data_IF_901449218187
#
_entry.id   IF_901449218187
#
_cell.length_a   1.000
_cell.length_b   1.000
_cell.length_c   1.000
_cell.angle_alpha   90.00
_cell.angle_beta   90.00
_cell.angle_gamma   90.00
#
_symmetry.space_group_name_H-M   'P 1'
#
loop_
_entity.id
_entity.type
_entity.pdbx_description
1 polymer ?
#
# COMPACT_ATOMS: atom_id res chain seq x y z
N UNK A 1 6.52 -36.76 10.34
CA UNK A 1 7.31 -35.86 10.47
C UNK A 1 7.00 -34.54 11.32
N UNK A 2 7.21 -33.59 11.90
CA UNK A 2 6.59 -32.88 12.71
C UNK A 2 6.91 -31.39 11.97
N UNK A 3 7.30 -31.56 10.82
CA UNK A 3 7.65 -30.37 10.13
C UNK A 3 6.94 -28.95 9.75
N UNK A 4 5.31 -29.22 9.84
CA UNK A 4 4.03 -28.61 9.54
C UNK A 4 4.21 -27.11 10.50
N UNK A 5 5.24 -27.11 11.80
CA UNK A 5 5.15 -26.10 12.69
C UNK A 5 5.74 -24.93 11.96
N UNK A 6 7.05 -24.55 11.45
CA UNK A 6 7.57 -23.47 11.17
C UNK A 6 7.60 -22.95 9.80
N UNK A 7 6.73 -23.48 9.04
CA UNK A 7 5.70 -22.99 7.65
C UNK A 7 4.82 -22.40 7.95
N UNK A 8 4.27 -23.14 8.89
CA UNK A 8 2.96 -22.25 9.47
C UNK A 8 3.24 -20.14 10.39
N UNK A 9 4.45 -20.33 10.78
CA UNK A 9 5.17 -18.94 11.43
C UNK A 9 5.52 -18.31 10.33
N UNK A 10 6.32 -18.95 9.71
CA UNK A 10 6.57 -18.48 7.83
C UNK A 10 5.77 -17.50 7.66
N UNK A 11 4.26 -18.47 7.11
CA UNK A 11 3.08 -17.60 6.43
C UNK A 11 2.08 -16.47 7.09
N UNK A 12 2.34 -17.06 8.33
CA UNK A 12 2.02 -15.87 9.42
C UNK A 12 2.67 -14.63 9.27
N UNK A 13 4.12 -14.69 9.53
CA UNK A 13 5.05 -12.98 9.24
C UNK A 13 4.92 -12.82 8.00
N UNK A 14 4.30 -13.44 7.06
CA UNK A 14 4.02 -12.90 5.49
C UNK A 14 2.84 -12.21 5.30
N UNK A 15 1.85 -12.98 5.81
CA UNK A 15 1.02 -12.57 5.79
C UNK A 15 0.82 -10.80 6.66
N UNK A 16 1.31 -10.93 8.15
CA UNK A 16 1.63 -10.28 8.67
C UNK A 16 2.13 -8.70 8.50
N UNK A 17 3.36 -8.89 7.64
CA UNK A 17 3.90 -7.57 7.27
C UNK A 17 3.29 -7.54 5.90
N UNK A 18 2.32 -7.98 5.30
CA UNK A 18 1.57 -7.54 4.00
C UNK A 18 0.79 -6.89 4.51
N UNK A 19 -0.43 -6.80 5.33
CA UNK A 19 -1.39 -6.30 5.92
C UNK A 19 -1.09 -4.87 6.85
N UNK A 20 0.35 -4.93 7.51
CA UNK A 20 0.42 -3.77 7.74
C UNK A 20 1.27 -3.07 6.78
N UNK A 21 1.81 -3.29 5.95
CA UNK A 21 2.38 -2.86 4.73
C UNK A 21 1.51 -1.85 4.34
N UNK A 22 -0.14 -2.53 4.00
CA UNK A 22 -1.03 -1.67 3.09
C UNK A 22 -1.67 -0.44 4.51
N UNK A 23 -1.82 -0.99 5.84
CA UNK A 23 -2.11 -0.18 6.64
C UNK A 23 -1.31 1.79 6.88
N UNK A 24 0.43 1.56 6.46
CA UNK A 24 1.04 1.83 6.46
C UNK A 24 1.06 2.69 5.56
N UNK A 25 0.93 2.32 4.47
CA UNK A 25 0.31 2.74 2.71
C UNK A 25 -1.09 3.64 2.74
N UNK A 26 -1.74 3.45 3.81
CA UNK A 26 -2.82 4.55 4.64
C UNK A 26 -1.97 5.71 5.21
N UNK A 27 -1.43 5.28 5.94
CA UNK A 27 -0.80 6.38 6.78
C UNK A 27 0.34 7.38 5.99
N UNK A 28 1.01 7.11 5.39
CA UNK A 28 1.81 7.81 4.38
C UNK A 28 1.33 8.42 3.59
N UNK A 29 -0.28 8.17 3.04
CA UNK A 29 -1.10 9.08 2.30
C UNK A 29 -1.59 10.18 3.35
N UNK A 30 -1.88 9.72 4.29
CA UNK A 30 -2.57 11.07 5.83
C UNK A 30 -1.60 11.59 6.09
N UNK A 31 -0.46 11.72 6.21
CA UNK A 31 0.36 12.17 6.48
C UNK A 31 0.84 13.23 5.92
N UNK A 32 0.96 13.23 4.29
CA UNK A 32 1.12 13.90 3.23
C UNK A 32 0.35 14.44 2.81
N UNK A 33 -1.84 14.68 3.48
CA UNK A 33 -2.84 15.14 3.46
C UNK A 33 -2.53 16.23 4.67
N UNK A 34 -1.94 15.58 5.87
CA UNK A 34 -2.02 16.30 6.97
C UNK A 34 -0.71 17.31 6.23
N UNK A 35 0.35 17.35 6.00
CA UNK A 35 1.23 18.40 6.05
C UNK A 35 0.89 19.31 4.84
N UNK A 36 0.19 19.43 4.15
CA UNK A 36 -0.46 20.03 2.88
C UNK A 36 -1.44 20.85 3.46
N UNK A 37 -2.38 20.65 4.72
CA UNK A 37 -3.16 21.13 5.20
C UNK A 37 -2.72 22.56 6.29
N UNK A 38 -1.93 21.43 7.22
CA UNK A 38 -1.44 22.60 8.30
C UNK A 38 -0.21 22.64 8.16
N UNK A 39 0.44 24.06 7.63
CA UNK A 39 1.80 23.90 7.74
C UNK A 39 2.77 23.87 9.58
N UNK A 40 2.04 24.41 9.98
CA UNK A 40 2.31 25.27 11.37
C UNK A 40 3.21 24.65 12.53
N UNK A 41 1.72 23.35 12.93
CA UNK A 41 1.76 22.30 13.78
C UNK A 41 2.19 21.14 13.07
N UNK A 42 2.30 20.97 11.81
CA UNK A 42 2.42 19.17 11.29
C UNK A 42 3.76 18.02 12.00
N UNK A 43 4.69 18.82 12.35
CA UNK A 43 5.49 17.88 13.63
C UNK A 43 4.55 17.65 14.63
N UNK A 44 4.27 17.95 15.41
CA UNK A 44 3.61 17.46 16.94
C UNK A 44 2.66 16.49 16.35
N UNK A 45 1.55 17.25 15.36
CA UNK A 45 0.53 16.56 14.90
C UNK A 45 0.66 14.84 14.24
N UNK A 46 2.17 15.31 13.05
CA UNK A 46 1.95 14.32 12.60
C UNK A 46 2.82 12.81 13.35
N UNK A 47 3.94 13.36 14.86
CA UNK A 47 4.32 12.17 15.63
C UNK A 47 3.42 11.98 16.55
N UNK A 48 2.21 12.10 16.89
CA UNK A 48 1.16 11.65 17.48
C UNK A 48 0.58 10.84 16.84
N UNK A 49 -0.03 11.01 15.55
CA UNK A 49 -0.89 10.59 14.87
C UNK A 49 -0.33 9.38 14.84
N UNK A 50 1.49 9.46 13.76
CA UNK A 50 2.03 7.97 13.85
C UNK A 50 2.36 7.34 14.45
N UNK A 51 2.41 7.70 16.16
CA UNK A 51 2.54 6.72 17.26
C UNK A 51 1.72 6.33 17.22
N UNK A 52 0.35 6.68 17.29
CA UNK A 52 -0.75 6.27 17.52
C UNK A 52 -1.47 4.77 16.27
N UNK A 53 -1.14 5.11 15.38
CA UNK A 53 -1.23 4.93 14.09
C UNK A 53 -0.71 3.07 13.78
N UNK A 54 0.49 3.77 14.48
CA UNK A 54 1.52 2.67 14.36
C UNK A 54 1.06 1.27 15.26
N UNK A 55 0.42 1.28 16.65
CA UNK A 55 0.35 1.13 17.67
C UNK A 55 -1.04 0.23 17.50
N UNK A 56 -1.80 0.56 16.45
CA UNK A 56 -3.33 0.32 16.37
C UNK A 56 -3.02 -0.43 15.05
N UNK A 57 -2.32 -0.15 13.60
CA UNK A 57 -1.72 -0.56 12.82
C UNK A 57 -1.10 -2.36 12.39
N UNK A 58 -0.22 -2.23 13.80
CA UNK A 58 0.57 -3.76 14.95
C UNK A 58 -0.30 -4.28 15.30
N UNK A 59 -1.16 -4.02 16.28
CA UNK A 59 -2.47 -5.05 16.56
C UNK A 59 -3.18 -5.46 15.47
N UNK A 60 -3.92 -4.49 15.00
CA UNK A 60 -4.58 -5.10 13.82
C UNK A 60 -4.19 -5.73 13.48
N UNK A 61 -2.87 -5.68 12.59
CA UNK A 61 -2.33 -6.96 11.88
C UNK A 61 -2.10 -8.30 12.25
N UNK A 62 -1.78 -8.37 13.69
CA UNK A 62 -1.42 -9.57 14.40
C UNK A 62 -3.01 -10.07 14.52
N UNK A 63 -3.93 -9.19 14.85
CA UNK A 63 -5.16 -9.75 14.57
C UNK A 63 -5.84 -10.62 13.47
N UNK A 64 -5.72 -10.08 12.46
CA UNK A 64 -6.19 -10.19 10.85
C UNK A 64 -5.15 -11.45 10.40
N UNK A 65 -3.36 -11.63 11.24
CA UNK A 65 -2.41 -12.64 10.45
C UNK A 65 -3.13 -14.26 11.72
N UNK A 66 -3.89 -13.46 13.17
CA UNK A 66 -3.47 -14.93 13.89
C UNK A 66 -4.23 -16.48 13.69
N UNK A 67 -5.50 -16.34 12.62
CA UNK A 67 -6.27 -17.33 11.99
C UNK A 67 -4.91 -18.41 11.31
N UNK A 68 -4.05 -17.69 10.52
CA UNK A 68 -2.91 -18.21 9.71
C UNK A 68 -2.05 -19.86 10.69
N UNK A 69 -2.01 -18.64 11.89
CA UNK A 69 -1.46 -20.11 12.83
C UNK A 69 -1.93 -21.22 13.19
N UNK A 70 -3.80 -21.09 13.26
CA UNK A 70 -4.06 -22.18 13.91
C UNK A 70 -4.33 -23.02 12.77
N UNK A 71 -3.97 -22.90 11.73
CA UNK A 71 -4.90 -23.48 10.22
C UNK A 71 -3.08 -24.09 9.74
N UNK A 72 -3.30 -25.60 8.95
CA UNK A 72 -2.11 -26.02 8.25
C UNK A 72 -1.77 -25.14 7.23
N UNK A 73 -0.26 -25.08 7.05
CA UNK A 73 0.45 -24.90 5.92
C UNK A 73 -0.45 -25.10 4.35
N UNK A 74 -0.20 -25.06 3.18
CA UNK A 74 -0.15 -25.57 2.01
C UNK A 74 0.42 -25.10 1.17
N UNK A 75 1.53 -25.45 0.13
CA UNK A 75 1.54 -25.20 -0.91
C UNK A 75 0.73 -25.21 -2.09
N UNK A 76 1.00 -24.18 -3.19
CA UNK A 76 -0.10 -24.50 -4.38
C UNK A 76 1.43 -24.18 -5.78
N UNK A 77 0.73 -24.77 -6.45
CA UNK A 77 1.52 -24.45 -7.18
C UNK A 77 0.80 -23.03 -8.39
N UNK A 78 2.14 -22.18 -8.28
CA UNK A 78 1.83 -20.90 -9.39
C UNK A 78 1.03 -21.38 -10.94
N UNK A 79 0.16 -20.56 -11.24
CA UNK A 79 -0.25 -20.79 -12.81
C UNK A 79 0.60 -19.90 -13.57
N UNK A 80 0.40 -20.34 -15.05
CA UNK A 80 1.26 -19.44 -15.96
C UNK A 80 1.42 -17.87 -15.52
N UNK A 81 2.21 -17.20 -15.59
CA UNK A 81 3.45 -17.37 -16.31
C UNK A 81 4.79 -18.04 -15.64
N UNK A 82 4.24 -18.56 -14.83
CA UNK A 82 5.41 -19.03 -13.61
C UNK A 82 5.84 -20.51 -14.30
N UNK A 83 7.43 -21.16 -13.98
CA UNK A 83 7.73 -22.25 -14.57
C UNK A 83 7.30 -23.46 -13.80
N UNK A 84 6.98 -24.48 -14.51
CA UNK A 84 6.66 -25.61 -13.90
C UNK A 84 7.37 -26.17 -12.64
N UNK A 85 6.96 -25.75 -11.15
CA UNK A 85 7.70 -25.97 -9.93
C UNK A 85 7.93 -24.84 -9.31
N UNK A 86 7.35 -23.78 -9.62
CA UNK A 86 7.04 -22.56 -8.80
C UNK A 86 5.83 -23.54 -7.84
N UNK A 87 5.81 -22.88 -6.34
CA UNK A 87 5.16 -23.30 -5.55
C UNK A 87 4.67 -21.55 -4.80
N UNK A 88 3.76 -21.36 -4.67
CA UNK A 88 3.17 -20.46 -3.41
C UNK A 88 2.73 -20.73 -2.24
N UNK A 89 3.10 -20.43 -0.88
CA UNK A 89 2.82 -20.93 0.68
C UNK A 89 1.42 -20.29 0.84
N UNK A 90 0.56 -21.06 1.18
CA UNK A 90 -0.64 -20.31 1.68
C UNK A 90 -1.28 -21.35 2.71
N UNK A 91 -2.27 -21.29 3.55
CA UNK A 91 -2.71 -21.79 4.63
C UNK A 91 -4.10 -22.36 4.07
N UNK A 92 -4.73 -23.31 4.54
CA UNK A 92 -5.91 -24.11 4.18
C UNK A 92 -6.92 -23.11 4.70
N UNK A 93 -7.18 -22.43 5.30
CA UNK A 93 -7.98 -21.41 5.89
C UNK A 93 -8.31 -20.73 4.40
N UNK A 94 -6.97 -19.88 3.83
CA UNK A 94 -7.18 -18.71 2.50
C UNK A 94 -7.96 -19.87 1.45
N UNK A 95 -7.74 -20.95 1.24
CA UNK A 95 -8.15 -22.00 0.11
C UNK A 95 -9.39 -22.14 0.43
N UNK A 96 -9.44 -22.56 1.17
CA UNK A 96 -11.13 -23.28 1.89
C UNK A 96 -12.03 -22.49 2.01
N UNK A 97 -11.89 -21.29 2.38
CA UNK A 97 -12.94 -20.27 3.53
C UNK A 97 -13.35 -19.17 2.17
N UNK A 98 -14.50 -19.47 1.49
CA UNK A 98 -14.68 -18.50 0.26
C UNK A 98 -15.01 -16.86 1.60
N UNK A 99 -15.68 -16.70 2.57
CA UNK A 99 -15.68 -15.58 3.40
C UNK A 99 -14.06 -15.11 3.98
N UNK A 100 -13.12 -15.77 3.66
CA UNK A 100 -11.93 -15.11 3.78
C UNK A 100 -11.33 -13.97 2.57
N UNK A 101 -11.79 -14.70 1.15
CA UNK A 101 -11.38 -14.36 -0.49
C UNK A 101 -12.61 -13.06 0.12
N UNK A 102 -13.72 -12.67 0.20
CA UNK A 102 -14.89 -12.08 0.24
C UNK A 102 -14.33 -10.84 1.57
N UNK A 103 -14.01 -11.44 2.48
CA UNK A 103 -13.42 -10.31 3.89
C UNK A 103 -11.77 -9.29 2.82
N UNK A 104 -10.88 -10.15 2.39
CA UNK A 104 -9.85 -9.66 1.71
C UNK A 104 -10.18 -8.48 0.89
N UNK A 105 -11.34 -8.82 -0.21
CA UNK A 105 -11.93 -8.13 -1.29
C UNK A 105 -12.37 -7.33 -0.73
N UNK A 106 -13.02 -6.56 0.58
CA UNK A 106 -13.83 -6.04 0.78
C UNK A 106 -12.28 -5.19 1.78
N UNK A 107 -11.48 -5.59 2.32
CA UNK A 107 -10.70 -5.29 2.93
C UNK A 107 -9.84 -4.06 1.93
N UNK A 108 -9.43 -4.69 0.82
CA UNK A 108 -8.51 -4.48 -0.49
C UNK A 108 -9.68 -2.97 -0.73
N UNK A 109 -10.86 -3.51 -0.75
CA UNK A 109 -11.92 -2.12 -1.53
C UNK A 109 -11.66 -0.46 -0.63
N UNK A 110 -11.79 -1.03 0.61
CA UNK A 110 -11.58 0.05 1.77
C UNK A 110 -10.62 0.83 1.81
N UNK A 111 -9.59 0.15 1.82
CA UNK A 111 -8.17 0.71 1.46
C UNK A 111 -8.16 1.54 0.23
N UNK A 112 -8.44 1.08 -0.69
CA UNK A 112 -8.41 1.44 -1.71
C UNK A 112 -8.71 2.74 -2.27
N UNK A 113 -10.29 2.99 -1.28
CA UNK A 113 -10.85 4.32 -1.16
C UNK A 113 -10.75 4.96 -0.06
N UNK A 114 -10.15 4.71 0.71
CA UNK A 114 -9.16 5.69 1.94
C UNK A 114 -8.20 5.90 0.77
N UNK A 115 -7.72 5.25 0.44
CA UNK A 115 -6.36 6.15 -0.83
C UNK A 115 -6.54 7.18 -1.73
N UNK A 116 -7.95 6.73 -2.65
CA UNK A 116 -8.31 7.62 -3.92
C UNK A 116 -8.79 8.66 -3.16
N UNK A 117 -9.80 9.20 -1.86
CA UNK A 117 -10.49 9.94 -1.06
C UNK A 117 -9.27 10.83 -0.63
N UNK A 118 -8.22 10.44 0.15
CA UNK A 118 -7.27 11.14 0.39
C UNK A 118 -6.40 11.65 -0.43
N UNK A 119 -5.91 11.11 -2.05
CA UNK A 119 -5.32 11.44 -3.01
C UNK A 119 -6.09 12.46 -3.75
N UNK A 120 -7.60 12.21 -3.61
CA UNK A 120 -8.70 13.60 -4.51
C UNK A 120 -8.84 14.83 -3.50
N UNK A 121 -8.57 14.83 -2.33
CA UNK A 121 -8.44 16.00 -1.25
C UNK A 121 -6.94 16.82 -1.09
N UNK A 122 -6.24 16.10 -1.50
CA UNK A 122 -5.00 16.37 -1.87
C UNK A 122 -5.05 17.41 -3.12
N UNK A 123 -5.17 16.58 -4.01
CA UNK A 123 -5.34 17.23 -5.62
C UNK A 123 -6.12 18.49 -5.68
N UNK A 124 -7.57 18.38 -4.90
CA UNK A 124 -7.95 19.55 -4.41
C UNK A 124 -7.68 20.95 -4.37
N UNK A 125 -6.71 20.48 -3.27
CA UNK A 125 -6.24 21.46 -2.56
C UNK A 125 -5.51 22.42 -2.65
N UNK A 126 -4.93 21.15 -3.64
CA UNK A 126 -3.82 21.60 -4.68
C UNK A 126 -3.75 22.51 -5.60
N UNK A 127 -4.96 22.63 -6.50
CA UNK A 127 -5.57 23.09 -7.48
C UNK A 127 -6.13 24.51 -6.86
N UNK A 128 -7.02 24.87 -5.56
CA UNK A 128 -7.07 25.71 -4.69
C UNK A 128 -6.28 27.07 -4.86
N UNK A 129 -4.97 26.79 -4.12
CA UNK A 129 -3.97 26.82 -3.94
C UNK A 129 -2.97 27.41 -5.14
N UNK A 130 -3.14 26.63 -6.14
CA UNK A 130 -2.45 27.45 -7.44
C UNK A 130 -3.67 28.30 -7.94
N UNK A 131 -4.96 28.07 -7.65
CA UNK A 131 -5.82 29.41 -8.48
C UNK A 131 -5.35 30.29 -7.63
N UNK A 132 -5.42 30.70 -6.11
CA UNK A 132 -5.17 31.57 -5.20
C UNK A 132 -3.05 31.86 -5.29
N UNK A 133 -2.48 31.19 -5.75
CA UNK A 133 -1.05 31.73 -5.75
C UNK A 133 -0.37 32.74 -7.13
N UNK A 134 -1.27 32.51 -7.96
CA UNK A 134 -1.33 33.53 -9.22
C UNK A 134 -1.02 34.75 -8.95
N UNK A 135 -1.62 35.08 -7.76
CA UNK A 135 -1.45 36.33 -7.03
C UNK A 135 -0.29 36.76 -6.79
N UNK A 136 0.59 35.90 -6.42
CA UNK A 136 1.89 36.44 -5.28
C UNK A 136 3.25 35.60 -5.52
N UNK A 137 4.08 35.78 -6.15
CA UNK A 137 5.98 35.25 -6.27
C UNK A 137 6.36 34.22 -6.48
N UNK A 138 6.51 34.45 -7.87
CA UNK A 138 7.09 33.01 -8.71
C UNK A 138 8.56 31.90 -8.15
N UNK A 139 8.61 32.37 -7.05
CA UNK A 139 9.73 31.84 -6.75
C UNK A 139 9.20 30.80 -5.41
N UNK A 140 7.86 31.32 -5.53
CA UNK A 140 7.65 30.53 -3.56
C UNK A 140 6.19 29.14 -4.27
N UNK A 141 6.06 30.10 -5.68
CA UNK A 141 5.26 28.95 -7.13
C UNK A 141 5.86 27.48 -6.80
N UNK A 142 7.49 27.95 -7.44
CA UNK A 142 8.08 26.98 -8.14
C UNK A 142 8.11 25.90 -6.74
N UNK A 143 8.71 26.26 -5.50
CA UNK A 143 9.29 24.80 -4.66
C UNK A 143 7.89 24.34 -4.51
N UNK A 144 6.31 24.81 -4.11
CA UNK A 144 5.28 24.17 -4.15
C UNK A 144 4.93 23.19 -4.77
N UNK A 145 5.13 23.54 -6.61
CA UNK A 145 4.98 23.03 -7.51
C UNK A 145 6.03 21.60 -7.68
N UNK A 146 7.23 22.06 -7.01
CA UNK A 146 8.23 20.72 -7.06
C UNK A 146 8.10 19.67 -6.05
N UNK A 147 7.26 20.08 -5.08
CA UNK A 147 6.74 19.23 -3.50
C UNK A 147 5.55 18.53 -4.39
N UNK A 148 4.70 19.19 -5.03
CA UNK A 148 3.39 18.76 -5.86
C UNK A 148 3.91 17.71 -7.11
N UNK A 149 4.85 17.96 -7.62
CA UNK A 149 5.03 16.63 -8.26
C UNK A 149 5.80 15.66 -8.10
N UNK A 150 6.68 15.27 -7.01
CA UNK A 150 7.31 14.56 -6.38
C UNK A 150 6.02 13.88 -5.47
N UNK A 151 5.10 14.67 -4.87
CA UNK A 151 3.95 14.21 -4.20
C UNK A 151 3.18 13.48 -5.32
N UNK A 152 3.07 13.64 -6.19
CA UNK A 152 1.90 12.90 -7.19
C UNK A 152 2.97 11.86 -7.87
N UNK A 153 4.27 11.78 -8.12
CA UNK A 153 4.80 10.41 -8.73
C UNK A 153 5.11 9.39 -7.72
N UNK A 154 5.06 9.90 -6.27
CA UNK A 154 4.92 8.60 -5.43
C UNK A 154 3.60 7.85 -5.21
N UNK A 155 2.46 8.95 -5.57
CA UNK A 155 1.09 8.33 -5.12
C UNK A 155 0.99 7.41 -6.34
N UNK A 156 0.77 7.39 -7.59
CA UNK A 156 0.45 6.60 -8.66
C UNK A 156 0.83 5.14 -8.90
N UNK A 157 2.22 4.94 -8.40
CA UNK A 157 2.60 3.62 -7.95
C UNK A 157 2.03 2.77 -7.10
N UNK A 158 1.55 3.79 -5.59
CA UNK A 158 0.63 2.63 -4.61
C UNK A 158 -0.88 3.05 -5.44
N UNK A 159 -1.56 3.83 -5.92
CA UNK A 159 -3.05 3.84 -6.47
C UNK A 159 -2.65 2.42 -7.30
N UNK A 160 -1.72 2.14 -8.47
CA UNK A 160 -1.41 0.95 -9.32
C UNK A 160 -1.88 -0.35 -8.68
N UNK A 161 -0.68 -0.34 -7.64
CA UNK A 161 -0.44 -1.48 -6.75
C UNK A 161 -1.12 -1.78 -6.24
N UNK A 162 -2.43 -0.89 -5.69
CA UNK A 162 -4.13 -1.43 -5.18
C UNK A 162 -5.04 -2.09 -5.90
N UNK A 163 -5.18 -1.16 -7.39
CA UNK A 163 -5.87 -1.67 -8.32
C UNK A 163 -5.50 -2.94 -8.58
N UNK A 164 -4.45 -3.40 -8.97
CA UNK A 164 -3.60 -4.24 -9.51
C UNK A 164 -3.84 -5.39 -8.33
N UNK A 165 -3.94 -5.34 -7.05
CA UNK A 165 -4.23 -6.30 -5.85
C UNK A 165 -5.85 -6.87 -5.93
N UNK A 166 -6.63 -5.82 -6.33
CA UNK A 166 -8.22 -5.97 -6.49
C UNK A 166 -8.60 -6.88 -7.93
N UNK A 167 -7.77 -6.24 -8.74
CA UNK A 167 -8.16 -7.20 -10.21
C UNK A 167 -7.91 -8.77 -9.95
N UNK A 168 -6.38 -8.93 -9.11
CA UNK A 168 -6.48 -10.61 -8.57
C UNK A 168 -7.26 -11.10 -8.13
N UNK A 169 -7.81 -10.32 -7.40
CA UNK A 169 -8.84 -11.16 -6.57
C UNK A 169 -10.06 -11.47 -7.44
N UNK A 170 -10.96 -10.69 -8.16
CA UNK A 170 -11.60 -10.07 -9.14
C UNK A 170 -11.26 -11.83 -10.56
N UNK A 171 -10.48 -11.96 -11.29
CA UNK A 171 -9.74 -12.60 -12.16
C UNK A 171 -8.53 -13.43 -11.32
N UNK A 172 -8.69 -14.85 -11.29
CA UNK A 172 -7.79 -15.79 -11.25
C UNK A 172 -7.00 -16.11 -11.94
N UNK A 173 -7.10 -15.96 -13.35
CA UNK A 173 -6.75 -16.08 -14.60
C UNK A 173 -5.41 -15.21 -14.38
N UNK A 174 -5.65 -14.01 -14.38
CA UNK A 174 -4.31 -13.28 -14.63
C UNK A 174 -3.65 -12.94 -13.18
N UNK A 175 -3.65 -13.54 -12.12
CA UNK A 175 -3.10 -13.39 -10.63
C UNK A 175 -1.52 -13.46 -11.30
N UNK A 176 -1.11 -14.53 -11.54
CA UNK A 176 -0.09 -14.81 -11.99
C UNK A 176 0.61 -13.70 -12.39
N UNK A 177 0.39 -13.10 -13.59
CA UNK A 177 0.92 -11.91 -14.35
C UNK A 177 1.12 -11.02 -13.31
N UNK A 178 -0.19 -10.62 -12.45
CA UNK A 178 -0.38 -9.48 -11.48
C UNK A 178 0.48 -9.51 -10.76
N UNK A 179 0.92 -10.52 -9.67
CA UNK A 179 1.82 -10.71 -8.85
C UNK A 179 3.48 -10.10 -9.54
N UNK A 180 3.78 -10.68 -10.51
CA UNK A 180 5.18 -10.17 -11.65
C UNK A 180 5.26 -8.83 -12.22
N UNK A 181 3.95 -8.13 -11.82
CA UNK A 181 4.13 -6.60 -12.44
C UNK A 181 4.17 -5.76 -11.16
N UNK A 182 3.64 -6.39 -9.78
CA UNK A 182 3.70 -5.67 -8.52
C UNK A 182 4.57 -5.03 -7.78
N UNK A 183 5.71 -5.89 -8.13
CA UNK A 183 7.11 -5.37 -7.64
C UNK A 183 8.05 -4.08 -8.50
N UNK A 184 7.65 -4.48 -10.04
CA UNK A 184 8.15 -3.65 -10.60
C UNK A 184 7.51 -2.14 -10.60
N UNK A 185 6.25 -2.07 -10.38
CA UNK A 185 5.73 -0.72 -10.28
C UNK A 185 6.20 -0.12 -8.48
N UNK A 186 6.74 -0.78 -7.85
CA UNK A 186 6.77 -0.48 -6.06
C UNK A 186 8.75 -0.18 -6.74
N UNK A 187 9.25 -0.56 -7.49
CA UNK A 187 10.89 0.09 -7.83
C UNK A 187 10.70 1.28 -9.12
N UNK A 188 9.60 1.00 -9.60
CA UNK A 188 9.15 2.52 -10.59
C UNK A 188 9.88 3.17 -9.71
N UNK A 189 8.45 3.15 -8.19
CA UNK A 189 8.45 4.33 -7.49
C UNK A 189 9.95 5.21 -6.92
N UNK A 190 10.55 3.86 -6.54
CA UNK A 190 12.15 4.59 -5.66
C UNK A 190 13.01 5.03 -6.74
N UNK A 191 12.84 4.24 -7.86
CA UNK A 191 14.02 5.08 -9.01
C UNK A 191 13.71 5.97 -9.53
N UNK A 192 11.70 6.37 -10.36
CA UNK A 192 11.63 7.98 -9.93
C UNK A 192 12.02 9.03 -9.79
N UNK A 193 11.69 8.65 -8.49
CA UNK A 193 11.70 9.57 -7.27
C UNK A 193 13.03 10.16 -7.28
N UNK A 194 14.26 8.98 -7.27
CA UNK A 194 15.62 9.79 -7.02
C UNK A 194 15.62 10.34 -8.65
N UNK A 195 15.28 9.97 -9.66
CA UNK A 195 15.91 10.74 -10.67
C UNK A 195 15.40 11.84 -10.95
N UNK A 196 14.05 12.31 -10.27
CA UNK A 196 13.36 13.28 -10.22
C UNK A 196 14.12 14.36 -9.15
N UNK A 197 14.58 13.91 -8.02
CA UNK A 197 15.54 14.37 -7.21
C UNK A 197 16.44 14.89 -8.11
N UNK A 198 17.47 14.41 -8.00
CA UNK A 198 18.62 14.23 -9.21
C UNK A 198 18.27 15.40 -10.20
N UNK A 199 17.07 15.68 -10.92
CA UNK A 199 17.55 16.55 -11.98
C UNK A 199 16.60 17.70 -11.56
N UNK A 200 16.14 17.84 -10.22
CA UNK A 200 15.95 19.45 -9.77
C UNK A 200 16.60 20.08 -8.60
N UNK A 201 17.59 19.38 -8.16
CA UNK A 201 18.34 19.57 -7.35
C UNK A 201 20.35 19.66 -8.15
#
# INVERSE_FOLDING_TARGET
MKTNSSVRYFVFVFYFFEYLSQFYTVLFCFVRVLVLYNKRRHMELSENILTIWTLISTILSFIFAFPHILHDAMGMQLDIPFQYGSFFLTTTFVYGNGLHIIGGLIFSIIITICITIMTGMMVWKLKNLKLVSSQNSAKKAKAETTLTITMIIILIPATLTQVLSISSLLESKYAGYIILIRPVFMDCRVNIVSCYFYWTH
#
